data_IF_517787936950
#
_entry.id   IF_517787936950
#
_cell.length_a   1.000
_cell.length_b   1.000
_cell.length_c   1.000
_cell.angle_alpha   90.00
_cell.angle_beta   90.00
_cell.angle_gamma   90.00
#
_symmetry.space_group_name_H-M   'P 1'
#
loop_
_entity.id
_entity.type
_entity.pdbx_description
1 polymer ?
#
# COMPACT_ATOMS: atom_id res chain seq x y z
N UNK A 1 -4.29 8.16 -14.70
CA UNK A 1 -4.08 9.49 -13.36
C UNK A 1 -3.71 9.00 -12.49
N UNK A 2 -2.66 7.68 -12.24
CA UNK A 2 -2.06 7.63 -11.31
C UNK A 2 -0.96 8.21 -11.12
N UNK A 3 0.23 8.60 -12.38
CA UNK A 3 1.47 9.27 -12.31
C UNK A 3 1.35 10.46 -11.13
N UNK A 4 0.18 11.18 -11.19
CA UNK A 4 0.26 12.80 -10.23
C UNK A 4 -0.51 12.11 -9.12
N UNK A 5 -0.18 11.01 -8.44
CA UNK A 5 -0.89 10.44 -7.11
C UNK A 5 0.14 11.07 -6.15
N UNK A 6 0.90 11.43 -5.75
CA UNK A 6 1.43 13.12 -4.79
C UNK A 6 0.97 14.24 -4.70
N UNK A 7 0.65 14.64 -6.28
CA UNK A 7 -0.01 16.00 -5.96
C UNK A 7 -1.25 15.73 -5.94
N UNK A 8 -2.38 14.32 -5.98
CA UNK A 8 -3.38 14.41 -5.37
C UNK A 8 -3.84 14.85 -3.70
N UNK A 9 -3.05 13.64 -3.57
CA UNK A 9 -2.58 13.84 -1.82
C UNK A 9 -2.31 15.33 -1.34
N UNK A 10 -1.73 16.19 -1.85
CA UNK A 10 -1.38 17.48 -1.07
C UNK A 10 -2.73 17.87 -1.71
N UNK A 11 -3.66 18.16 -2.51
CA UNK A 11 -4.62 19.08 -2.63
C UNK A 11 -5.39 19.33 -1.09
N UNK A 12 -6.05 20.49 -1.22
CA UNK A 12 -7.23 20.42 -0.44
C UNK A 12 -8.20 19.81 -0.39
N UNK A 13 -9.03 19.76 -1.82
CA UNK A 13 -9.86 18.69 -2.42
C UNK A 13 -9.68 17.14 -1.48
N UNK A 14 -8.59 16.69 -1.55
CA UNK A 14 -8.12 15.19 -0.81
C UNK A 14 -9.02 15.35 0.59
N UNK A 15 -8.84 16.24 1.70
CA UNK A 15 -9.46 16.67 2.62
C UNK A 15 -11.15 16.77 2.30
N UNK A 16 -11.53 17.01 1.85
CA UNK A 16 -13.36 16.60 1.81
C UNK A 16 -13.89 15.74 1.12
N UNK A 17 -13.45 14.54 0.57
CA UNK A 17 -13.72 13.37 0.33
C UNK A 17 -13.95 12.65 1.37
N UNK A 18 -15.18 12.25 0.81
CA UNK A 18 -15.63 11.20 2.05
C UNK A 18 -15.18 9.78 2.15
N UNK A 19 -15.24 8.86 3.27
CA UNK A 19 -14.35 7.66 3.50
C UNK A 19 -14.31 6.78 2.50
N UNK A 20 -15.51 6.67 1.82
CA UNK A 20 -15.72 5.79 0.40
C UNK A 20 -14.61 5.51 -0.74
N UNK A 21 -14.62 7.32 -1.03
CA UNK A 21 -13.53 7.68 -1.42
C UNK A 21 -12.20 7.59 -1.60
N UNK A 22 -12.12 7.70 -0.18
CA UNK A 22 -10.81 7.38 0.01
C UNK A 22 -10.30 6.18 0.13
N UNK A 23 -11.14 5.18 0.76
CA UNK A 23 -11.00 3.70 0.29
C UNK A 23 -11.10 2.92 -0.92
N UNK A 24 -11.67 3.75 -1.69
CA UNK A 24 -11.66 3.46 -2.96
C UNK A 24 -10.11 3.70 -3.70
N UNK A 25 -9.66 4.62 -3.16
CA UNK A 25 -8.56 5.48 -3.63
C UNK A 25 -7.07 3.96 -3.12
N UNK A 26 -7.41 3.72 -2.03
CA UNK A 26 -6.26 3.38 -1.46
C UNK A 26 -6.78 1.80 -1.50
N UNK A 27 -7.43 1.27 -2.55
CA UNK A 27 -7.92 0.25 -2.57
C UNK A 27 -7.03 -0.03 -4.08
N UNK A 28 -6.67 0.76 -4.77
CA UNK A 28 -5.96 0.38 -6.31
C UNK A 28 -4.81 0.36 -6.19
N UNK A 29 -4.32 -1.13 -6.52
CA UNK A 29 -3.36 -1.23 -6.37
C UNK A 29 -2.17 -0.44 -7.11
N UNK A 30 -2.70 0.37 -8.15
CA UNK A 30 -1.67 1.31 -9.22
C UNK A 30 -1.61 2.74 -8.30
N UNK A 31 -1.66 3.30 -7.30
CA UNK A 31 -1.63 4.34 -6.64
C UNK A 31 -0.23 4.43 -6.42
N UNK A 32 0.55 5.10 -7.41
CA UNK A 32 2.35 4.64 -7.10
C UNK A 32 2.21 6.76 -6.13
N UNK A 33 2.12 6.42 -5.24
CA UNK A 33 2.84 7.12 -4.37
C UNK A 33 3.58 6.42 -2.88
N UNK A 34 4.87 7.31 -2.44
CA UNK A 34 5.64 6.78 -0.95
C UNK A 34 4.22 6.59 -0.16
N UNK A 35 4.75 5.13 0.66
CA UNK A 35 3.47 5.15 1.47
C UNK A 35 3.19 6.29 2.35
N UNK A 36 4.71 6.69 2.79
CA UNK A 36 4.72 7.71 3.68
C UNK A 36 4.04 9.08 3.86
N UNK A 37 3.71 9.41 2.33
CA UNK A 37 2.86 10.42 1.93
C UNK A 37 1.52 9.94 2.40
N UNK A 38 1.00 8.62 1.57
CA UNK A 38 -0.77 8.08 1.84
C UNK A 38 -0.98 8.38 3.16
N UNK A 39 0.12 7.70 4.33
CA UNK A 39 -0.56 7.42 5.78
C UNK A 39 -0.63 9.38 6.03
N UNK A 40 0.66 10.14 5.98
CA UNK A 40 0.18 11.55 6.45
C UNK A 40 -1.04 12.12 5.73
N UNK A 41 -1.16 12.06 4.77
CA UNK A 41 -2.60 12.42 3.78
C UNK A 41 -3.73 11.86 4.39
N UNK A 42 -3.53 10.60 4.67
CA UNK A 42 -4.72 10.13 5.67
C UNK A 42 -4.95 10.65 6.90
N UNK A 43 -3.74 10.96 7.82
CA UNK A 43 -3.76 11.27 9.13
C UNK A 43 -4.23 12.70 9.37
N UNK A 44 -4.21 13.68 8.06
CA UNK A 44 -4.52 15.35 7.71
C UNK A 44 -6.01 15.15 7.68
N UNK A 45 -6.25 13.80 6.65
CA UNK A 45 -7.72 13.87 6.45
C UNK A 45 -8.67 13.24 7.58
N UNK A 46 -7.94 12.60 8.36
CA UNK A 46 -8.34 12.22 9.65
C UNK A 46 -8.44 13.02 10.59
N UNK A 47 -7.83 14.05 10.63
CA UNK A 47 -7.53 15.22 11.93
C UNK A 47 -9.05 16.12 11.77
N UNK A 48 -9.58 16.26 9.91
CA UNK A 48 -10.67 16.90 9.33
C UNK A 48 -11.85 16.36 9.54
N UNK A 49 -12.12 15.03 9.61
CA UNK A 49 -13.12 14.04 9.63
C UNK A 49 -13.20 12.91 10.93
N UNK A 50 -13.34 14.04 11.97
CA UNK A 50 -13.08 13.51 13.22
C UNK A 50 -14.30 12.12 13.54
N UNK A 51 -15.22 12.58 12.90
CA UNK A 51 -16.75 11.76 13.05
C UNK A 51 -16.63 10.36 12.06
N UNK A 52 -15.61 9.93 11.31
CA UNK A 52 -15.69 8.89 10.69
C UNK A 52 -14.55 7.89 11.09
N UNK A 53 -15.18 6.49 10.67
CA UNK A 53 -14.15 5.73 11.18
C UNK A 53 -13.10 5.10 10.37
N UNK A 54 -11.71 5.70 10.98
CA UNK A 54 -10.36 6.14 10.33
C UNK A 54 -9.76 4.77 11.00
N UNK A 55 -9.72 3.89 11.39
CA UNK A 55 -9.19 2.81 11.53
C UNK A 55 -9.52 1.57 10.22
N UNK A 56 -11.18 1.61 9.75
CA UNK A 56 -11.06 0.93 8.11
C UNK A 56 -10.20 1.69 7.21
N UNK A 57 -10.27 2.79 7.20
CA UNK A 57 -9.11 3.50 6.28
C UNK A 57 -7.61 3.20 6.29
N UNK A 58 -7.48 3.49 7.35
CA UNK A 58 -6.05 2.84 7.92
C UNK A 58 -5.52 1.33 7.41
N UNK A 59 -6.51 0.70 7.35
CA UNK A 59 -6.03 -0.74 7.08
C UNK A 59 -6.10 -1.12 5.69
N UNK A 60 -6.25 -0.12 4.88
CA UNK A 60 -6.05 0.03 3.41
C UNK A 60 -4.51 0.52 2.93
N UNK A 61 -4.56 1.27 3.97
CA UNK A 61 -3.20 2.11 3.82
C UNK A 61 -2.17 0.77 4.46
N UNK A 62 -1.41 -0.07 3.62
CA UNK A 62 -0.17 -0.81 3.88
C UNK A 62 1.20 -0.77 4.36
N UNK A 63 0.50 -0.86 5.98
CA UNK A 63 1.30 -0.23 7.18
C UNK A 63 2.87 -1.23 6.49
N UNK A 64 2.94 -2.55 6.69
CA UNK A 64 3.95 -3.55 6.45
C UNK A 64 5.05 -3.16 5.38
N UNK A 65 4.41 -2.39 4.23
CA UNK A 65 5.69 -1.88 3.40
C UNK A 65 6.13 -0.52 3.48
N UNK A 66 6.25 -0.07 4.83
CA UNK A 66 6.44 1.54 5.11
C UNK A 66 7.95 1.25 5.86
N UNK A 67 8.64 2.34 5.85
CA UNK A 67 9.97 2.45 6.33
C UNK A 67 9.92 2.61 7.82
N UNK A 68 11.01 1.46 8.91
CA UNK A 68 10.96 1.27 9.92
C UNK A 68 10.88 2.07 10.84
N UNK A 69 11.62 3.47 10.99
CA UNK A 69 12.12 4.37 11.02
C UNK A 69 10.79 5.30 11.21
N UNK A 70 9.87 5.31 10.05
CA UNK A 70 8.86 6.35 10.36
C UNK A 70 7.82 5.37 10.49
N UNK A 71 7.55 4.36 11.23
CA UNK A 71 6.48 3.40 12.16
C UNK A 71 7.12 3.95 13.19
N UNK A 72 7.85 3.90 13.56
CA UNK A 72 8.23 4.11 15.35
C UNK A 72 8.37 5.56 15.61
N UNK A 73 8.55 6.22 14.51
CA UNK A 73 9.11 7.85 14.50
C UNK A 73 7.64 8.85 14.40
N UNK A 74 6.35 8.09 13.64
CA UNK A 74 5.20 9.29 12.92
C UNK A 74 4.17 8.20 13.72
N UNK A 75 3.78 7.13 13.07
CA UNK A 75 3.20 6.32 13.18
C UNK A 75 2.57 5.92 14.50
N UNK A 76 3.81 5.67 15.72
CA UNK A 76 3.67 5.20 17.19
C UNK A 76 3.08 6.40 17.78
N UNK A 77 3.51 7.84 17.62
CA UNK A 77 2.87 8.96 18.15
C UNK A 77 1.52 9.82 17.73
N UNK A 78 1.44 9.34 16.55
CA UNK A 78 -0.16 9.44 15.76
C UNK A 78 -1.25 8.64 16.54
N UNK A 79 -0.82 8.16 17.30
CA UNK A 79 -2.29 6.92 18.41
C UNK A 79 -3.71 6.37 17.24
N UNK A 80 -3.22 6.56 15.97
CA UNK A 80 -4.06 5.77 15.13
C UNK A 80 -4.48 4.38 15.48
N UNK A 81 -3.26 3.92 15.14
CA UNK A 81 -3.14 2.18 15.15
C UNK A 81 -2.85 2.18 16.57
N UNK A 82 -3.44 0.54 17.05
CA UNK A 82 -3.23 0.10 18.36
C UNK A 82 -1.62 -0.38 18.26
N UNK A 83 -0.66 -0.43 19.79
CA UNK A 83 0.29 -0.85 19.45
C UNK A 83 0.53 -2.40 19.48
N UNK A 84 0.03 -3.06 19.09
CA UNK A 84 -0.18 -4.37 19.20
C UNK A 84 -0.18 -4.38 17.63
N UNK A 85 -0.93 -3.72 16.72
CA UNK A 85 -1.12 -3.77 15.47
C UNK A 85 0.32 -3.42 14.86
N UNK A 86 0.52 -2.06 15.59
CA UNK A 86 2.13 -1.52 14.77
C UNK A 86 3.02 -3.19 15.01
N UNK A 87 2.85 -3.36 15.88
CA UNK A 87 4.01 -4.74 16.30
C UNK A 87 3.79 -6.09 15.09
N UNK A 88 2.49 -6.38 14.80
CA UNK A 88 2.68 -7.42 13.77
C UNK A 88 2.67 -6.74 12.49
N UNK A 89 2.37 -5.51 12.06
CA UNK A 89 2.95 -4.90 10.90
C UNK A 89 4.30 -5.54 10.67
N UNK A 90 5.09 -4.40 12.06
CA UNK A 90 7.09 -4.85 11.58
C UNK A 90 7.38 -6.31 11.68
N UNK A 91 6.26 -7.40 12.25
CA UNK A 91 6.84 -8.73 11.91
C UNK A 91 6.41 -9.01 10.69
N UNK A 92 5.23 -8.71 10.12
CA UNK A 92 5.03 -9.20 8.57
C UNK A 92 6.37 -8.17 7.98
N UNK A 93 6.70 -7.33 7.73
CA UNK A 93 7.66 -6.34 7.51
C UNK A 93 9.28 -7.38 7.11
N UNK A 94 9.49 -7.72 8.55
CA UNK A 94 10.32 -8.62 8.52
C UNK A 94 10.28 -10.22 7.66
N UNK A 95 9.22 -10.60 7.50
CA UNK A 95 8.37 -12.00 7.27
C UNK A 95 8.60 -12.09 5.63
N UNK A 96 8.29 -10.07 4.98
CA UNK A 96 8.54 -10.40 3.30
C UNK A 96 10.19 -10.14 3.25
N UNK A 97 10.98 -9.33 3.93
CA UNK A 97 12.54 -9.42 3.98
C UNK A 97 12.95 -10.77 3.88
N UNK A 98 12.29 -12.17 4.04
CA UNK A 98 12.98 -13.54 4.14
C UNK A 98 12.16 -14.33 3.41
N UNK A 99 11.03 -13.47 3.02
CA UNK A 99 10.41 -13.73 1.38
C UNK A 99 11.06 -13.66 0.22
N UNK A 100 12.27 -13.84 -0.02
CA UNK A 100 13.36 -13.45 -1.25
C UNK A 100 12.57 -13.94 -2.58
N UNK A 101 12.04 -14.62 -2.31
CA UNK A 101 11.88 -15.41 -4.06
C UNK A 101 10.33 -15.96 -4.58
N UNK A 102 9.38 -14.89 -4.56
CA UNK A 102 8.08 -15.60 -5.26
C UNK A 102 7.40 -14.94 -6.89
N UNK A 103 8.10 -13.71 -7.01
CA UNK A 103 8.22 -13.22 -8.02
C UNK A 103 9.12 -11.97 -8.60
N UNK A 104 9.45 -12.30 -9.48
CA UNK A 104 10.47 -11.37 -10.31
C UNK A 104 9.15 -10.79 -11.56
N UNK A 105 9.08 -9.34 -11.34
CA UNK A 105 8.58 -8.03 -12.57
C UNK A 105 9.48 -8.77 -14.09
N UNK A 106 8.84 -9.46 -14.87
CA UNK A 106 9.66 -9.33 -15.81
C UNK A 106 8.84 -8.75 -16.71
N UNK A 107 9.90 -7.24 -17.22
CA UNK A 107 8.77 -6.09 -17.51
C UNK A 107 8.50 -6.32 -19.22
N UNK A 108 7.39 -7.11 -19.66
CA UNK A 108 6.92 -7.15 -20.76
C UNK A 108 7.31 -7.69 -21.75
N UNK A 109 8.17 -9.08 -21.41
CA UNK A 109 9.07 -9.83 -22.04
C UNK A 109 8.07 -11.53 -22.10
N UNK A 110 8.11 -11.91 -23.20
CA UNK A 110 7.17 -13.44 -23.49
C UNK A 110 7.66 -14.30 -22.56
N UNK A 111 7.55 -14.55 -21.21
CA UNK A 111 8.26 -15.73 -20.73
C UNK A 111 8.24 -17.13 -21.04
N UNK A 112 7.04 -17.24 -21.97
CA UNK A 112 6.51 -18.34 -22.59
C UNK A 112 7.18 -18.55 -24.11
N UNK A 113 8.64 -18.46 -23.99
CA UNK A 113 9.25 -18.61 -25.21
C UNK A 113 10.44 -19.63 -24.88
N UNK A 114 10.84 -20.50 -26.12
CA UNK A 114 11.20 -22.00 -25.86
C UNK A 114 12.91 -21.26 -24.81
N UNK A 115 13.30 -20.10 -24.91
CA UNK A 115 14.30 -19.46 -24.25
C UNK A 115 14.39 -19.76 -22.77
N UNK A 116 13.37 -20.27 -22.31
CA UNK A 116 12.83 -20.36 -20.78
C UNK A 116 12.68 -21.96 -20.25
N UNK A 117 12.67 -22.83 -21.64
CA UNK A 117 12.31 -23.91 -21.56
C UNK A 117 10.94 -24.37 -20.94
N UNK A 118 9.91 -23.66 -21.30
CA UNK A 118 8.74 -23.57 -21.54
C UNK A 118 8.54 -24.67 -23.03
N UNK A 119 7.69 -25.63 -22.39
CA UNK A 119 7.27 -26.90 -23.09
C UNK A 119 5.47 -26.75 -23.82
N UNK A 120 5.25 -26.24 -24.92
CA UNK A 120 3.99 -26.90 -25.30
C UNK A 120 3.63 -28.46 -25.02
N UNK A 121 2.36 -28.37 -24.03
CA UNK A 121 1.60 -29.73 -23.67
C UNK A 121 0.86 -30.02 -25.10
N UNK A 122 0.85 -31.04 -26.38
CA UNK A 122 -0.07 -31.24 -27.46
C UNK A 122 -0.75 -32.58 -26.62
N UNK A 123 -2.00 -32.13 -26.04
CA UNK A 123 -2.89 -33.06 -26.32
C UNK A 123 -3.00 -34.37 -27.21
N UNK A 124 -2.68 -35.35 -27.90
CA UNK A 124 -2.71 -36.18 -28.73
C UNK A 124 -4.78 -36.46 -28.68
N UNK A 125 -5.28 -35.81 -29.37
CA UNK A 125 -6.58 -36.37 -29.76
C UNK A 125 -6.83 -37.96 -29.96
#
# INVERSE_FOLDING_TARGET
MDRHAPHILQNKTFKSLSKEAVQEILRRECFFAPKMQIFLAVWKWSKHNRNTDIRAVVSYVRIPLMDLSYLLQVVRPSDIIDPNELLDAIEAQNAFKYLKYRAALCSEENVATEKFHSRTIHSRC
#
